data_IF_666156652165
#
_entry.id   IF_666156652165
#
_cell.length_a   1.000
_cell.length_b   1.000
_cell.length_c   1.000
_cell.angle_alpha   90.00
_cell.angle_beta   90.00
_cell.angle_gamma   90.00
#
_symmetry.space_group_name_H-M   'P 1'
#
loop_
_entity.id
_entity.type
_entity.pdbx_description
1 polymer ?
#
# COMPACT_ATOMS: atom_id res chain seq x y z
N UNK A 1 -1.97 -11.23 9.90
CA UNK A 1 -2.49 -10.05 9.85
C UNK A 1 -2.13 -8.93 11.43
N UNK A 2 -2.61 -10.04 12.08
CA UNK A 2 -2.66 -9.24 13.71
C UNK A 2 -1.48 -8.28 13.98
N UNK A 3 0.01 -9.52 13.51
CA UNK A 3 1.04 -8.55 13.56
C UNK A 3 1.21 -7.19 13.49
N UNK A 4 0.77 -6.44 11.84
CA UNK A 4 0.41 -5.44 11.14
C UNK A 4 0.60 -4.08 12.24
N UNK A 5 -0.96 -4.71 12.62
CA UNK A 5 -2.04 -3.77 13.44
C UNK A 5 -1.05 -3.94 14.85
N UNK A 6 -0.73 -5.20 15.48
CA UNK A 6 0.01 -4.66 17.12
C UNK A 6 1.59 -3.88 16.70
N UNK A 7 2.39 -3.99 15.47
CA UNK A 7 3.52 -3.21 15.54
C UNK A 7 3.41 -1.62 15.48
N UNK A 8 2.13 -1.37 14.99
CA UNK A 8 1.57 -0.29 14.19
C UNK A 8 1.35 0.67 15.79
N UNK A 9 0.03 -0.14 16.71
CA UNK A 9 -0.02 0.54 18.03
C UNK A 9 0.99 0.64 18.55
N UNK A 10 2.31 -0.59 18.81
CA UNK A 10 3.64 -0.79 19.50
C UNK A 10 4.12 0.75 19.43
N UNK A 11 4.64 1.12 18.06
CA UNK A 11 4.99 2.25 17.79
C UNK A 11 4.44 3.48 18.25
N UNK A 12 3.12 3.63 18.30
CA UNK A 12 2.45 4.69 18.41
C UNK A 12 2.15 4.96 20.09
N UNK A 13 2.50 4.09 20.85
CA UNK A 13 2.41 3.75 22.31
C UNK A 13 3.20 4.96 22.83
N UNK A 14 3.13 6.14 23.24
CA UNK A 14 3.83 7.37 24.55
C UNK A 14 4.34 8.33 23.42
N UNK A 15 3.99 7.86 22.09
CA UNK A 15 4.71 9.69 21.22
C UNK A 15 3.60 10.23 21.46
N UNK A 16 4.31 11.78 21.20
CA UNK A 16 3.45 12.75 21.19
C UNK A 16 2.58 12.83 19.53
N UNK A 17 1.12 13.52 19.99
CA UNK A 17 0.14 13.46 19.05
C UNK A 17 0.29 14.08 17.23
N UNK A 18 1.80 14.96 17.13
CA UNK A 18 2.04 15.41 16.43
C UNK A 18 2.64 14.45 15.24
N UNK A 19 3.61 13.44 15.80
CA UNK A 19 4.30 12.32 14.88
C UNK A 19 3.57 11.40 14.74
N UNK A 20 2.45 11.06 15.43
CA UNK A 20 1.74 10.07 15.18
C UNK A 20 1.54 10.08 13.34
N UNK A 21 0.86 10.92 12.71
CA UNK A 21 1.06 10.92 11.12
C UNK A 21 1.93 10.63 10.65
N UNK A 22 3.25 11.07 10.97
CA UNK A 22 4.97 10.59 10.62
C UNK A 22 5.46 8.96 10.65
N UNK A 23 4.84 8.63 11.70
CA UNK A 23 4.98 7.24 12.20
C UNK A 23 4.21 6.44 11.59
N UNK A 24 3.15 6.52 11.13
CA UNK A 24 1.59 6.05 10.64
C UNK A 24 2.98 5.63 8.95
N UNK A 25 2.97 7.20 8.54
CA UNK A 25 3.25 6.42 7.23
C UNK A 25 4.51 5.72 7.03
N UNK A 26 5.96 6.15 8.10
CA UNK A 26 7.22 5.58 8.11
C UNK A 26 6.67 3.65 8.10
N UNK A 27 5.73 3.61 8.43
CA UNK A 27 5.26 2.09 8.84
C UNK A 27 5.03 1.53 7.54
N UNK A 28 4.17 2.16 6.58
CA UNK A 28 3.73 1.45 5.31
C UNK A 28 4.33 1.20 4.32
N UNK A 29 4.69 0.09 3.66
CA UNK A 29 5.48 -0.76 3.09
C UNK A 29 5.13 -0.06 1.30
N UNK A 30 3.92 -0.05 1.16
CA UNK A 30 3.20 0.39 -0.56
C UNK A 30 2.36 1.29 -0.71
N UNK A 31 1.71 1.36 0.42
CA UNK A 31 0.49 2.82 0.19
C UNK A 31 1.23 4.36 -0.11
N UNK A 32 0.98 4.81 -0.57
CA UNK A 32 1.14 6.23 -1.12
C UNK A 32 3.04 6.01 -1.95
N UNK A 33 3.46 4.65 -2.21
CA UNK A 33 4.75 4.68 -2.80
C UNK A 33 4.54 4.83 -4.22
N UNK A 34 3.58 4.62 -5.03
CA UNK A 34 3.52 4.16 -6.61
C UNK A 34 4.82 5.20 -6.92
N UNK A 35 5.48 4.00 -8.10
CA UNK A 35 6.90 4.42 -8.78
C UNK A 35 7.75 4.40 -8.04
N UNK A 36 7.76 3.62 -6.54
CA UNK A 36 8.89 3.55 -5.81
C UNK A 36 9.20 1.96 -5.70
N UNK A 37 10.57 1.56 -5.32
CA UNK A 37 11.42 0.62 -5.25
C UNK A 37 9.88 -0.11 -4.37
N UNK A 38 9.87 -1.47 -4.17
CA UNK A 38 9.60 -2.27 -3.14
C UNK A 38 10.37 -2.85 -2.16
N UNK A 39 10.20 -2.42 -1.00
CA UNK A 39 11.27 -2.43 -0.07
C UNK A 39 11.59 -4.81 0.36
N UNK A 40 11.15 -5.08 -0.59
CA UNK A 40 11.27 -6.77 -0.35
C UNK A 40 11.91 -7.01 -1.72
N UNK A 41 11.62 -6.72 -3.05
CA UNK A 41 12.10 -7.22 -4.03
C UNK A 41 12.80 -6.37 -5.05
N UNK A 42 13.08 -4.79 -5.00
CA UNK A 42 13.50 -3.95 -5.74
C UNK A 42 12.20 -3.07 -6.72
N UNK A 43 11.81 -4.09 -6.89
CA UNK A 43 10.30 -4.11 -8.49
C UNK A 43 9.76 -2.59 -8.15
N UNK A 44 9.28 -1.94 -9.11
CA UNK A 44 8.37 -1.23 -9.54
C UNK A 44 6.82 -1.02 -8.07
N UNK A 45 6.67 -0.88 -7.07
CA UNK A 45 5.31 -0.26 -7.08
C UNK A 45 4.08 0.12 -7.60
N UNK A 46 3.25 -0.73 -8.21
CA UNK A 46 2.46 0.04 -8.87
C UNK A 46 0.89 0.41 -7.92
N UNK A 47 0.07 0.89 -8.87
CA UNK A 47 -1.14 1.37 -8.27
C UNK A 47 -1.96 1.04 -9.47
N UNK A 48 -3.30 0.37 -8.87
CA UNK A 48 -4.37 0.56 -10.19
C UNK A 48 -5.42 0.61 -9.41
N UNK A 49 -6.89 1.14 -9.92
CA UNK A 49 -8.02 1.63 -9.31
C UNK A 49 -9.25 0.83 -9.93
N UNK A 50 -9.61 0.60 -9.37
CA UNK A 50 -11.36 -0.35 -9.51
C UNK A 50 -12.26 0.56 -9.56
N UNK A 51 -13.67 0.13 -9.36
CA UNK A 51 -14.66 0.85 -9.40
C UNK A 51 -14.96 1.98 -8.04
N UNK A 52 -14.45 1.68 -7.33
CA UNK A 52 -14.62 1.91 -5.53
C UNK A 52 -13.45 2.05 -4.81
N UNK A 53 -12.31 1.67 -5.30
CA UNK A 53 -10.99 1.43 -4.48
C UNK A 53 -10.21 1.47 -5.29
N UNK A 54 -8.63 2.78 -5.22
CA UNK A 54 -7.38 2.19 -5.25
C UNK A 54 -6.33 1.65 -4.70
N UNK A 55 -5.83 0.96 -4.77
CA UNK A 55 -4.66 0.62 -3.94
C UNK A 55 -3.06 0.45 -4.84
N UNK A 56 -1.92 0.26 -3.78
CA UNK A 56 -0.71 0.10 -4.04
C UNK A 56 -0.52 -1.07 -4.34
N UNK A 57 0.12 -1.77 -5.17
CA UNK A 57 0.91 -3.28 -4.64
C UNK A 57 2.24 -3.37 -5.70
N UNK A 58 2.78 -4.31 -5.27
CA UNK A 58 4.47 -5.32 -5.90
C UNK A 58 3.89 -6.17 -6.63
N UNK A 59 3.74 -6.01 -7.94
CA UNK A 59 3.60 -6.85 -8.80
C UNK A 59 4.96 -8.23 -8.76
N UNK A 60 5.94 -8.33 -8.58
CA UNK A 60 6.30 -9.67 -8.17
C UNK A 60 6.37 -9.90 -6.94
N UNK A 61 5.53 -9.77 -5.78
CA UNK A 61 5.40 -9.75 -4.33
C UNK A 61 4.28 -10.57 -4.37
N UNK A 62 3.76 -9.92 -5.14
CA UNK A 62 1.69 -9.87 -4.66
C UNK A 62 1.00 -10.76 -5.69
N UNK A 63 1.71 -10.62 -6.99
CA UNK A 63 0.47 -11.02 -8.12
C UNK A 63 1.53 -11.90 -9.00
N UNK A 64 2.65 -12.49 -8.83
CA UNK A 64 3.88 -13.22 -9.63
C UNK A 64 4.39 -12.66 -10.53
N UNK A 65 4.18 -11.03 -10.62
CA UNK A 65 5.00 -10.39 -11.56
C UNK A 65 3.59 -10.06 -12.46
N UNK A 66 2.48 -10.29 -12.44
CA UNK A 66 1.16 -10.17 -12.88
C UNK A 66 0.74 -8.80 -12.59
N UNK A 67 0.53 -7.80 -13.47
CA UNK A 67 0.05 -6.24 -13.67
C UNK A 67 -1.23 -6.49 -13.56
N UNK A 68 -2.13 -5.89 -12.46
CA UNK A 68 -3.14 -6.19 -12.66
C UNK A 68 -3.96 -4.84 -13.48
N UNK A 69 -4.98 -4.86 -13.84
CA UNK A 69 -5.77 -3.84 -15.13
C UNK A 69 -6.26 -3.01 -14.27
N UNK A 70 -6.72 -2.05 -14.59
CA UNK A 70 -7.42 -0.69 -14.35
C UNK A 70 -8.90 -0.87 -14.97
N UNK A 71 -9.78 -1.23 -14.03
CA UNK A 71 -11.35 -1.30 -14.01
C UNK A 71 -12.01 0.14 -13.37
N UNK A 72 -11.98 1.09 -13.38
CA UNK A 72 -12.29 2.33 -13.29
C UNK A 72 -13.54 2.63 -13.96
N UNK A 73 -13.35 2.45 -15.41
CA UNK A 73 -14.77 2.62 -16.34
C UNK A 73 -15.12 1.19 -16.60
N UNK A 74 -14.87 0.28 -15.99
CA UNK A 74 -15.28 -1.31 -16.20
C UNK A 74 -17.33 -0.83 -15.41
N UNK A 75 -17.87 0.16 -15.12
CA UNK A 75 -19.35 -0.09 -14.59
C UNK A 75 -19.84 0.78 -15.75
N UNK A 76 -19.15 1.89 -16.78
CA UNK A 76 -20.03 2.44 -17.72
C UNK A 76 -19.97 1.54 -19.39
N UNK A 77 -19.22 0.15 -19.51
CA UNK A 77 -18.91 -0.24 -20.86
C UNK A 77 -20.10 -1.29 -20.30
N UNK A 78 -21.19 -1.76 -19.75
CA UNK A 78 -22.14 -2.83 -19.31
C UNK A 78 -23.44 -2.14 -19.89
#
# INVERSE_FOLDING_TARGET
>A
MASVLSDAVRRSVGQGAAMLKGEKRSGLRVHARTGLPCPVCGDTVREVSFADKSFQYCPTCQTGGKALADRRMSRLLK
#
